data_IF_138198092319
#
_entry.id   IF_138198092319
#
_cell.length_a   1.000
_cell.length_b   1.000
_cell.length_c   1.000
_cell.angle_alpha   90.00
_cell.angle_beta   90.00
_cell.angle_gamma   90.00
#
_symmetry.space_group_name_H-M   'P 1'
#
loop_
_entity.id
_entity.type
_entity.pdbx_description
1 polymer ?
#
# COMPACT_ATOMS: atom_id res chain seq x y z
N UNK A 1 -6.68 -10.12 15.03
CA UNK A 1 -5.78 -9.50 14.48
C UNK A 1 -4.96 -10.51 12.91
N UNK A 2 -5.42 -10.14 11.96
CA UNK A 2 -5.45 -10.59 10.73
C UNK A 2 -3.69 -10.72 10.28
N UNK A 3 -3.53 -11.72 9.64
CA UNK A 3 -2.08 -12.27 9.39
C UNK A 3 -1.37 -10.99 8.53
N UNK A 4 -0.04 -11.05 8.70
CA UNK A 4 0.46 -9.91 7.99
C UNK A 4 1.21 -10.14 6.66
N UNK A 5 1.83 -8.83 5.97
CA UNK A 5 1.60 -8.72 4.15
C UNK A 5 3.58 -9.49 4.63
N UNK A 6 3.73 -10.37 3.56
CA UNK A 6 4.96 -11.17 4.03
C UNK A 6 5.95 -10.21 2.87
N UNK A 7 7.02 -9.71 3.58
CA UNK A 7 8.15 -8.98 2.84
C UNK A 7 8.63 -9.21 1.64
N UNK A 8 8.71 -10.73 1.39
CA UNK A 8 9.02 -11.20 0.24
C UNK A 8 9.46 -10.32 -1.29
N UNK A 9 8.17 -10.22 -1.31
CA UNK A 9 7.55 -9.39 -2.97
C UNK A 9 8.45 -7.97 -3.35
N UNK A 10 8.16 -6.93 -1.94
CA UNK A 10 8.55 -6.00 -1.86
C UNK A 10 10.18 -5.49 -2.17
N UNK A 11 11.25 -6.60 -1.68
CA UNK A 11 12.65 -6.49 -1.67
C UNK A 11 13.06 -7.79 -3.04
N UNK A 12 11.97 -7.82 -3.81
CA UNK A 12 11.76 -8.85 -4.95
C UNK A 12 11.62 -8.07 -6.29
N UNK A 13 11.07 -6.78 -5.68
CA UNK A 13 11.03 -5.77 -7.10
C UNK A 13 11.61 -5.49 -7.98
N UNK A 14 11.32 -5.69 -9.34
CA UNK A 14 11.82 -5.98 -10.39
C UNK A 14 12.35 -4.35 -10.88
N UNK A 15 13.49 -4.07 -11.59
CA UNK A 15 13.70 -2.48 -11.77
C UNK A 15 12.75 -2.05 -13.09
N UNK A 16 11.35 -2.51 -13.28
CA UNK A 16 10.35 -1.78 -14.23
C UNK A 16 9.81 -1.11 -12.44
N UNK A 17 9.21 -2.36 -11.92
CA UNK A 17 7.91 -2.17 -10.78
C UNK A 17 9.10 -1.01 -10.00
N UNK A 18 10.40 -0.95 -9.73
CA UNK A 18 10.91 -0.02 -8.89
C UNK A 18 10.65 1.28 -9.49
N UNK A 19 10.54 1.49 -11.02
CA UNK A 19 10.18 2.49 -11.75
C UNK A 19 8.73 3.12 -11.23
N UNK A 20 7.95 2.20 -11.50
CA UNK A 20 6.02 2.44 -11.61
C UNK A 20 6.34 3.31 -10.32
N UNK A 21 7.20 2.60 -8.92
CA UNK A 21 7.16 3.38 -7.72
C UNK A 21 7.51 4.72 -7.82
N UNK A 22 8.49 5.25 -8.19
CA UNK A 22 9.21 6.05 -8.09
C UNK A 22 8.29 7.39 -9.29
N UNK A 23 7.74 6.78 -9.90
CA UNK A 23 6.77 7.57 -11.17
C UNK A 23 5.78 7.64 -10.39
N UNK A 24 4.81 6.75 -9.58
CA UNK A 24 3.95 7.14 -8.71
C UNK A 24 4.23 8.08 -7.75
N UNK A 25 5.36 8.47 -6.89
CA UNK A 25 5.88 9.13 -6.29
C UNK A 25 6.46 10.70 -7.32
N UNK A 26 6.89 10.34 -8.06
CA UNK A 26 6.93 11.69 -8.85
C UNK A 26 5.68 12.54 -9.16
N UNK A 27 4.45 11.49 -9.15
CA UNK A 27 3.25 11.91 -9.63
C UNK A 27 2.61 12.60 -8.10
N UNK A 28 2.51 11.69 -7.05
CA UNK A 28 2.27 12.44 -5.81
C UNK A 28 3.12 13.68 -5.55
N UNK A 29 4.25 14.06 -5.51
CA UNK A 29 4.55 15.20 -5.43
C UNK A 29 4.59 16.35 -6.43
N UNK A 30 3.95 16.07 -7.45
CA UNK A 30 3.51 17.51 -8.33
C UNK A 30 2.29 17.80 -8.12
N UNK A 31 1.71 16.43 -7.71
CA UNK A 31 -0.40 16.68 -7.11
C UNK A 31 0.10 17.93 -5.74
N UNK A 32 1.25 17.19 -4.61
CA UNK A 32 1.46 17.97 -4.03
C UNK A 32 1.59 19.52 -3.85
N UNK A 33 2.59 20.14 -4.69
CA UNK A 33 3.15 21.22 -5.31
C UNK A 33 1.70 21.71 -5.52
N UNK A 34 1.31 21.32 -6.32
CA UNK A 34 -0.08 21.95 -7.05
C UNK A 34 -0.88 22.24 -6.21
N UNK A 35 -1.42 21.55 -4.99
CA UNK A 35 -2.66 21.51 -4.02
C UNK A 35 -1.90 21.89 -2.53
N UNK A 36 -0.50 22.68 -2.73
CA UNK A 36 -0.69 23.14 -1.14
C UNK A 36 -0.84 24.26 -0.55
N UNK A 37 -1.32 25.01 -1.43
CA UNK A 37 -1.84 26.70 -1.28
C UNK A 37 -3.30 26.82 -0.95
N UNK A 38 -3.69 25.50 -1.61
CA UNK A 38 -5.38 25.16 -1.72
C UNK A 38 -6.01 24.91 -0.60
N UNK A 39 -5.33 23.63 -0.42
CA UNK A 39 -5.81 22.38 0.37
C UNK A 39 -5.31 22.35 1.57
N UNK A 40 -4.48 22.94 2.27
CA UNK A 40 -3.67 22.74 3.38
C UNK A 40 -4.23 22.23 4.49
N UNK A 41 -5.92 22.60 4.89
CA UNK A 41 -6.74 22.56 5.81
C UNK A 41 -7.28 21.17 5.88
N UNK A 42 -7.38 20.39 4.24
CA UNK A 42 -8.38 19.25 4.01
C UNK A 42 -7.91 18.62 4.18
N UNK A 43 -8.52 17.03 4.85
CA UNK A 43 -8.47 15.59 5.19
C UNK A 43 -7.93 15.26 4.18
N UNK A 44 -8.37 14.87 2.99
CA UNK A 44 -7.37 14.33 1.85
C UNK A 44 -5.88 14.58 1.80
N UNK A 45 -6.30 16.27 2.07
CA UNK A 45 -4.90 16.39 1.48
C UNK A 45 -3.47 16.10 2.71
N UNK A 46 -3.75 16.10 3.71
CA UNK A 46 -3.38 15.00 5.17
C UNK A 46 -3.28 13.90 4.76
N UNK A 47 -3.67 13.29 4.51
CA UNK A 47 -3.80 11.43 3.59
C UNK A 47 -2.56 11.73 2.27
N UNK A 48 -2.57 12.71 1.57
CA UNK A 48 -1.71 13.15 0.21
C UNK A 48 -0.33 13.44 0.98
N UNK A 49 -0.13 14.14 1.94
CA UNK A 49 0.80 14.61 2.58
C UNK A 49 1.42 12.81 3.20
N UNK A 50 0.75 12.13 3.81
CA UNK A 50 1.17 11.25 4.66
C UNK A 50 1.72 9.91 3.57
N UNK A 51 0.78 9.44 2.52
CA UNK A 51 1.17 8.72 1.61
C UNK A 51 2.20 9.35 0.85
N UNK A 52 2.67 10.38 0.16
CA UNK A 52 3.66 10.95 -0.28
C UNK A 52 5.06 10.65 0.49
N UNK A 53 4.90 11.30 1.72
CA UNK A 53 6.04 10.59 2.74
C UNK A 53 6.30 9.23 3.20
N UNK A 54 5.08 8.38 3.52
CA UNK A 54 5.67 6.83 3.39
C UNK A 54 6.31 6.10 2.18
N UNK A 55 5.61 6.26 0.99
CA UNK A 55 5.99 5.83 -0.25
C UNK A 55 7.60 6.24 -0.75
N UNK A 56 8.04 7.66 -0.14
CA UNK A 56 9.35 8.36 -0.01
C UNK A 56 10.28 7.18 0.50
N UNK A 57 9.83 6.83 2.05
CA UNK A 57 10.33 6.45 2.93
C UNK A 57 10.52 5.11 2.22
N UNK A 58 9.30 3.87 2.56
CA UNK A 58 9.86 3.02 1.81
C UNK A 58 10.62 2.51 0.16
N UNK A 59 10.71 3.34 -0.34
CA UNK A 59 11.74 3.49 -1.70
C UNK A 59 13.10 3.59 -1.27
N UNK A 60 13.60 4.26 -0.37
CA UNK A 60 15.14 4.52 0.48
C UNK A 60 15.46 3.85 1.14
N UNK A 61 14.17 2.84 1.65
CA UNK A 61 14.14 1.70 1.97
C UNK A 61 15.05 0.32 1.46
N UNK A 62 13.96 0.15 0.02
CA UNK A 62 14.13 -0.36 -0.78
C UNK A 62 15.69 -0.78 -1.35
N UNK A 63 16.01 0.86 -1.35
CA UNK A 63 17.34 1.34 -2.06
C UNK A 63 18.87 0.74 -1.16
N UNK A 64 18.31 1.69 -0.49
CA UNK A 64 19.12 0.84 0.94
C UNK A 64 19.66 -0.42 1.04
N UNK A 65 18.47 -1.14 1.24
CA UNK A 65 18.57 -2.53 1.15
C UNK A 65 19.16 -3.36 0.05
N UNK A 66 19.22 -2.38 -1.05
CA UNK A 66 19.52 -3.37 -2.58
C UNK A 66 20.76 -2.64 -2.92
N UNK A 67 21.67 -1.29 -2.33
CA UNK A 67 22.92 -0.85 -2.32
C UNK A 67 23.71 -1.34 -1.35
N UNK A 68 23.72 -1.76 0.24
CA UNK A 68 23.81 -2.10 1.14
C UNK A 68 23.92 -3.98 0.62
N UNK A 69 23.64 -4.69 -0.17
CA UNK A 69 23.36 -5.84 -0.71
C UNK A 69 25.28 -5.93 -1.35
N UNK A 70 25.26 -4.86 -2.58
CA UNK A 70 26.08 -5.16 -3.76
C UNK A 70 27.58 -4.54 -2.94
N UNK A 71 27.40 -3.60 -2.00
CA UNK A 71 28.89 -3.08 -1.19
C UNK A 71 29.14 -3.87 -0.07
N UNK A 72 28.99 -4.62 0.24
CA UNK A 72 29.71 -5.59 1.48
C UNK A 72 29.58 -7.39 0.77
N UNK A 73 30.13 -7.90 1.32
CA UNK A 73 30.30 -9.48 0.81
C UNK A 73 30.13 -9.99 1.88
N UNK A 74 30.12 -11.51 1.95
CA UNK A 74 29.53 -12.64 2.88
C UNK A 74 28.52 -12.74 3.73
N UNK A 75 28.86 -12.75 5.58
CA UNK A 75 28.21 -12.58 6.10
C UNK A 75 27.36 -11.17 6.67
N UNK A 76 27.90 -9.96 6.02
CA UNK A 76 27.89 -9.07 6.35
C UNK A 76 26.94 -8.31 5.47
N UNK A 77 26.73 -9.06 4.14
CA UNK A 77 26.07 -8.95 3.36
C UNK A 77 24.80 -9.51 3.41
N UNK A 78 24.40 -10.53 4.04
CA UNK A 78 23.38 -10.96 4.81
C UNK A 78 22.55 -10.63 6.01
N UNK A 79 23.41 -10.03 6.83
CA UNK A 79 23.21 -9.15 7.75
C UNK A 79 22.39 -8.13 7.43
N UNK A 80 22.97 -7.09 6.38
CA UNK A 80 22.62 -6.03 5.93
C UNK A 80 21.07 -6.30 4.88
N UNK A 81 21.01 -7.46 4.33
CA UNK A 81 19.68 -7.78 3.92
C UNK A 81 18.41 -8.47 4.93
N UNK A 82 18.88 -8.95 5.73
CA UNK A 82 17.80 -9.40 6.74
C UNK A 82 17.70 -7.67 7.77
N UNK A 83 18.51 -6.93 8.09
CA UNK A 83 17.77 -5.67 8.55
C UNK A 83 17.36 -4.89 7.21
N UNK A 84 17.46 -4.78 6.33
CA UNK A 84 16.88 -3.86 5.44
C UNK A 84 15.25 -4.68 4.97
N UNK A 85 15.35 -6.16 5.00
CA UNK A 85 14.06 -7.11 5.41
C UNK A 85 13.26 -6.55 6.11
N UNK A 86 13.51 -6.42 7.24
CA UNK A 86 12.93 -6.07 8.93
C UNK A 86 12.48 -5.07 9.13
N UNK A 87 13.02 -3.80 8.53
CA UNK A 87 12.21 -2.40 7.83
C UNK A 87 11.32 -2.62 7.45
N UNK A 88 11.17 -2.77 6.13
CA UNK A 88 10.53 -3.18 5.38
C UNK A 88 8.92 -3.49 5.65
N UNK A 89 9.23 -5.02 6.25
CA UNK A 89 8.06 -5.78 7.10
C UNK A 89 7.56 -4.36 7.42
N UNK A 90 7.82 -4.27 9.08
CA UNK A 90 7.61 -2.92 9.82
C UNK A 90 6.94 -2.03 9.02
N UNK A 91 7.03 -1.86 8.00
CA UNK A 91 6.72 -0.53 7.41
C UNK A 91 5.42 -1.19 6.93
N UNK A 92 5.67 -2.16 5.86
CA UNK A 92 4.38 -2.79 5.31
C UNK A 92 3.29 -3.34 6.52
N UNK A 93 3.66 -3.38 7.49
CA UNK A 93 2.73 -4.56 9.12
C UNK A 93 2.19 -2.61 9.08
N UNK A 94 2.98 -1.34 9.40
CA UNK A 94 1.80 -0.07 9.50
C UNK A 94 1.17 0.41 8.53
N UNK A 95 1.63 0.10 7.25
CA UNK A 95 1.17 0.31 5.85
C UNK A 95 -0.42 -0.48 5.80
N UNK A 96 -0.53 -1.21 6.33
CA UNK A 96 -2.07 -2.10 6.41
C UNK A 96 -3.20 -1.63 7.23
N UNK A 97 -2.72 -0.54 8.28
CA UNK A 97 -3.45 -0.11 9.24
C UNK A 97 -3.67 1.88 8.44
N UNK A 98 -3.01 2.31 7.69
CA UNK A 98 -3.13 3.50 7.62
C UNK A 98 -3.78 3.69 5.88
N UNK A 99 -3.27 2.53 5.14
CA UNK A 99 -3.27 2.29 3.40
C UNK A 99 -5.15 2.64 3.37
N UNK A 100 -5.89 1.46 4.20
CA UNK A 100 -7.28 1.75 4.69
C UNK A 100 -7.68 3.00 4.49
N UNK A 101 -7.53 3.98 5.58
CA UNK A 101 -7.70 5.52 5.86
C UNK A 101 -7.31 6.69 4.68
N UNK A 102 -6.31 6.42 3.84
CA UNK A 102 -6.00 7.22 3.02
C UNK A 102 -6.88 6.64 1.94
N UNK A 103 -7.40 5.57 1.52
CA UNK A 103 -8.10 5.28 0.18
C UNK A 103 -9.49 6.17 1.28
N UNK A 104 -9.93 5.68 2.19
CA UNK A 104 -11.22 6.13 2.47
C UNK A 104 -11.43 7.35 2.36
N UNK A 105 -10.27 8.49 2.53
CA UNK A 105 -10.46 9.93 2.19
C UNK A 105 -10.48 10.16 0.97
N UNK A 106 -9.63 9.14 0.38
CA UNK A 106 -9.88 9.34 -1.41
C UNK A 106 -11.09 9.36 -1.77
N UNK A 107 -12.08 8.04 -1.38
CA UNK A 107 -13.40 7.64 -1.68
C UNK A 107 -14.17 8.58 -1.75
N UNK A 108 -13.86 9.50 -0.31
CA UNK A 108 -14.88 10.76 -0.02
C UNK A 108 -14.58 12.02 -1.04
N UNK A 109 -13.48 12.49 -1.11
CA UNK A 109 -12.84 13.22 -2.41
C UNK A 109 -13.72 13.11 -3.67
N UNK A 110 -13.31 11.62 -3.98
CA UNK A 110 -14.20 11.30 -5.32
C UNK A 110 -15.78 11.52 -5.24
N UNK A 111 -16.71 10.93 -4.02
CA UNK A 111 -17.82 10.81 -3.92
C UNK A 111 -18.45 12.71 -3.72
N UNK A 112 -17.69 13.44 -3.77
CA UNK A 112 -17.86 15.05 -3.07
C UNK A 112 -17.92 15.71 -4.45
N UNK A 113 -17.65 15.09 -5.75
CA UNK A 113 -17.68 15.52 -6.94
C UNK A 113 -16.80 17.27 -7.53
N UNK A 114 -16.54 17.75 -6.60
CA UNK A 114 -15.73 18.68 -6.98
C UNK A 114 -14.27 18.27 -7.03
N UNK A 115 -13.86 17.80 -6.76
CA UNK A 115 -12.49 16.90 -7.12
C UNK A 115 -12.51 15.18 -7.46
N UNK A 116 -13.32 15.00 -8.40
CA UNK A 116 -13.48 13.77 -8.59
C UNK A 116 -12.90 13.25 -9.43
N UNK A 117 -12.04 13.98 -10.20
CA UNK A 117 -10.77 13.50 -10.98
C UNK A 117 -9.95 13.08 -10.60
N UNK A 118 -9.38 13.75 -9.14
CA UNK A 118 -8.05 13.87 -9.01
C UNK A 118 -8.63 12.56 -7.66
N UNK A 119 -9.37 12.84 -6.73
CA UNK A 119 -10.00 11.25 -5.80
C UNK A 119 -9.91 10.54 -6.59
N UNK A 120 -9.99 10.00 -8.17
CA UNK A 120 -9.72 9.63 -9.11
C UNK A 120 -8.12 8.22 -8.99
N UNK A 121 -7.27 9.69 -9.37
CA UNK A 121 -5.92 9.58 -9.61
C UNK A 121 -5.68 9.16 -8.61
N UNK A 122 -5.88 9.48 -6.96
CA UNK A 122 -5.34 9.18 -5.56
C UNK A 122 -5.67 7.68 -5.41
N UNK A 123 -6.73 7.32 -5.67
CA UNK A 123 -7.31 6.04 -5.46
C UNK A 123 -6.20 5.37 -6.11
N UNK A 124 -6.18 5.27 -7.51
CA UNK A 124 -5.40 4.51 -8.35
C UNK A 124 -3.84 4.65 -8.03
N UNK A 125 -3.26 5.68 -7.74
CA UNK A 125 -2.28 5.59 -7.18
C UNK A 125 -1.85 4.54 -5.74
N UNK A 126 -2.55 4.86 -4.69
CA UNK A 126 -2.74 3.80 -3.99
C UNK A 126 -3.02 2.32 -4.16
N UNK A 127 -3.67 1.99 -4.77
CA UNK A 127 -4.07 0.63 -5.32
C UNK A 127 -2.94 0.38 -6.37
N UNK A 128 -2.25 0.53 -7.30
CA UNK A 128 -1.31 0.39 -7.85
C UNK A 128 0.11 0.31 -6.43
N UNK A 129 0.16 0.78 -5.70
CA UNK A 129 1.29 1.31 -4.56
C UNK A 129 0.93 -0.52 -4.23
N UNK A 130 0.00 -0.53 -3.63
CA UNK A 130 -0.27 -1.50 -2.42
C UNK A 130 -0.08 -3.02 -3.49
N UNK A 131 -0.82 -2.98 -4.66
CA UNK A 131 -0.24 -4.21 -5.51
C UNK A 131 1.41 -4.52 -6.08
N UNK A 132 1.82 -3.33 -6.08
CA UNK A 132 3.71 -3.73 -6.08
C UNK A 132 3.78 -4.18 -4.48
N UNK A 133 3.69 -4.03 -3.83
CA UNK A 133 4.28 -4.25 -2.44
C UNK A 133 3.55 -5.29 -1.72
N UNK A 134 2.43 -5.81 -2.79
CA UNK A 134 1.98 -7.47 -2.25
C UNK A 134 0.57 -7.29 -1.25
N UNK A 135 0.24 -5.93 -0.46
CA UNK A 135 -0.55 -5.40 0.09
C UNK A 135 -1.97 -6.15 -0.37
N UNK A 136 -2.21 -5.51 -1.83
CA UNK A 136 -3.27 -6.46 -2.58
C UNK A 136 -3.51 -8.12 -2.68
N UNK A 137 -2.35 -8.57 -2.78
CA UNK A 137 -2.43 -9.74 -2.87
C UNK A 137 -3.27 -10.69 -1.73
N UNK A 138 -2.61 -9.91 -0.56
CA UNK A 138 -2.88 -10.80 0.24
C UNK A 138 -4.77 -9.98 0.97
N UNK A 139 -5.16 -9.36 0.80
CA UNK A 139 -6.32 -8.63 0.44
C UNK A 139 -7.06 -9.48 -0.32
N UNK A 140 -6.80 -10.21 -1.59
CA UNK A 140 -7.70 -10.94 -2.49
C UNK A 140 -7.91 -12.24 -2.05
N UNK A 141 -6.36 -12.91 -1.47
CA UNK A 141 -6.51 -14.38 -0.68
C UNK A 141 -7.23 -14.27 0.17
N UNK A 142 -7.32 -13.34 1.17
CA UNK A 142 -7.79 -13.16 2.68
C UNK A 142 -9.51 -13.34 1.79
N UNK A 143 -9.98 -12.19 0.96
CA UNK A 143 -11.42 -12.35 0.41
C UNK A 143 -11.74 -13.39 -0.20
N UNK A 144 -10.41 -14.06 -0.98
CA UNK A 144 -11.12 -15.82 -1.48
C UNK A 144 -11.19 -16.20 0.10
N UNK A 145 -10.41 -16.64 0.71
CA UNK A 145 -10.66 -17.47 1.98
C UNK A 145 -11.99 -17.18 2.48
N UNK A 146 -12.22 -15.79 3.09
CA UNK A 146 -13.61 -15.45 3.64
C UNK A 146 -14.95 -16.09 2.20
N UNK A 147 -14.79 -15.62 1.14
CA UNK A 147 -15.69 -16.00 0.04
C UNK A 147 -15.78 -17.45 0.13
N UNK A 148 -14.29 -17.99 0.67
CA UNK A 148 -14.76 -19.64 -0.26
C UNK A 148 -15.70 -19.93 1.54
N UNK A 149 -15.21 -19.53 3.26
CA UNK A 149 -16.03 -20.04 3.97
C UNK A 149 -17.28 -19.40 3.48
N UNK A 150 -17.76 -18.34 3.48
CA UNK A 150 -19.53 -18.39 3.16
C UNK A 150 -20.33 -19.03 1.93
N UNK A 151 -19.22 -19.42 1.28
CA UNK A 151 -19.72 -20.65 0.12
C UNK A 151 -19.70 -21.69 0.53
N UNK A 152 -19.02 -22.23 1.57
CA UNK A 152 -19.16 -23.77 2.18
C UNK A 152 -20.59 -23.79 3.32
N UNK A 153 -20.44 -22.59 3.64
CA UNK A 153 -21.71 -22.35 4.77
C UNK A 153 -23.05 -22.36 3.92
N UNK A 154 -23.18 -21.58 2.77
CA UNK A 154 -24.20 -21.77 1.89
C UNK A 154 -24.24 -23.45 0.71
N UNK A 155 -23.00 -23.64 0.63
CA UNK A 155 -23.08 -25.40 0.62
C UNK A 155 -24.12 -26.42 1.65
N UNK A 156 -23.72 -25.65 2.82
CA UNK A 156 -23.84 -26.63 3.64
C UNK A 156 -25.46 -26.90 4.45
N UNK A 157 -26.01 -25.76 3.80
CA UNK A 157 -27.82 -25.66 3.86
C UNK A 157 -27.97 -24.70 5.17
N UNK A 158 -26.80 -23.89 5.74
CA UNK A 158 -27.49 -23.22 6.71
C UNK A 158 -28.18 -21.80 6.32
N UNK A 159 -29.14 -21.69 5.70
CA UNK A 159 -29.80 -20.96 5.29
C UNK A 159 -30.55 -20.49 6.54
N UNK A 160 -29.81 -18.77 6.78
CA UNK A 160 -30.63 -17.74 7.72
C UNK A 160 -31.94 -17.37 7.42
N UNK A 161 -32.98 -18.85 7.50
CA UNK A 161 -34.30 -18.47 7.11
C UNK A 161 -34.66 -17.77 8.46
N UNK A 162 -34.32 -16.43 8.48
CA UNK A 162 -35.10 -15.42 9.41
C UNK A 162 -36.83 -15.91 9.22
N UNK A 163 -36.95 -15.98 9.78
CA UNK A 163 -38.69 -16.57 10.15
C UNK A 163 -38.93 -15.15 10.86
N UNK A 164 -39.85 -14.15 9.85
CA UNK A 164 -41.13 -13.28 10.54
C UNK A 164 -42.08 -13.99 10.29
#
# INVERSE_FOLDING_TARGET
MGPKPTPNHALSLTPTEKTELATTLELLTRLYVRNVNQHRRSHWFSSLVAFRKQLGLLLGEIEAATEGIKSLKGKKAQEAKEEGEMKVTERLGFWDEVCHGWYLTFTQLLAAGQFAVLGLVLMAAVARVCKLVGITEFYQDFASEDMKEVLQVMEKGEAVIERI
#
